data_IF_857181616749
#
_entry.id   IF_857181616749
#
_cell.length_a   1.000
_cell.length_b   1.000
_cell.length_c   1.000
_cell.angle_alpha   90.00
_cell.angle_beta   90.00
_cell.angle_gamma   90.00
#
_symmetry.space_group_name_H-M   'P 1'
#
loop_
_entity.id
_entity.type
_entity.pdbx_description
1 polymer ?
#
# COMPACT_ATOMS: atom_id res chain seq x y z
N UNK A 1 -39.44 -25.23 -14.60
CA UNK A 1 -38.23 -24.72 -14.93
C UNK A 1 -37.15 -24.77 -16.34
N UNK A 2 -37.09 -24.09 -16.83
CA UNK A 2 -36.71 -24.37 -18.66
C UNK A 2 -35.23 -24.23 -18.22
N UNK A 3 -34.50 -25.56 -18.94
CA UNK A 3 -32.98 -25.86 -19.23
C UNK A 3 -32.32 -24.59 -18.96
N UNK A 4 -32.80 -23.28 -19.55
CA UNK A 4 -32.01 -22.22 -19.66
C UNK A 4 -31.84 -21.52 -18.34
N UNK A 5 -33.14 -21.41 -17.49
CA UNK A 5 -32.78 -21.14 -16.41
C UNK A 5 -31.78 -21.66 -15.30
N UNK A 6 -31.72 -23.00 -15.23
CA UNK A 6 -31.07 -23.87 -14.71
C UNK A 6 -29.83 -23.23 -15.05
N UNK A 7 -29.59 -23.42 -16.54
CA UNK A 7 -28.12 -23.08 -17.03
C UNK A 7 -27.66 -21.21 -16.38
N UNK A 8 -28.29 -20.55 -16.58
CA UNK A 8 -28.43 -19.18 -16.13
C UNK A 8 -27.88 -18.83 -14.65
N UNK A 9 -28.65 -19.22 -14.16
CA UNK A 9 -28.51 -20.07 -12.10
C UNK A 9 -27.23 -20.26 -11.72
N UNK A 10 -26.89 -21.44 -12.63
CA UNK A 10 -25.39 -22.12 -12.11
C UNK A 10 -24.57 -20.93 -12.43
N UNK A 11 -24.51 -20.50 -13.52
CA UNK A 11 -23.73 -19.56 -14.38
C UNK A 11 -23.87 -17.97 -13.00
N UNK A 12 -24.89 -17.85 -12.46
CA UNK A 12 -24.79 -16.93 -11.98
C UNK A 12 -23.84 -17.29 -9.90
N UNK A 13 -24.70 -18.83 -9.67
CA UNK A 13 -23.96 -18.98 -8.55
C UNK A 13 -22.53 -19.24 -8.51
N UNK A 14 -21.65 -19.66 -9.70
CA UNK A 14 -20.14 -19.93 -10.27
C UNK A 14 -19.46 -18.71 -9.27
N UNK A 15 -20.23 -17.68 -10.37
CA UNK A 15 -19.33 -16.27 -10.46
C UNK A 15 -19.53 -15.81 -9.20
N UNK A 16 -21.05 -15.69 -8.08
CA UNK A 16 -20.99 -14.80 -7.20
C UNK A 16 -19.74 -15.80 -6.00
N UNK A 17 -20.12 -16.70 -6.43
CA UNK A 17 -19.41 -17.59 -5.26
C UNK A 17 -17.68 -17.71 -5.13
N UNK A 18 -17.35 -17.26 -6.77
CA UNK A 18 -16.06 -17.12 -7.00
C UNK A 18 -15.77 -15.79 -6.92
N UNK A 19 -16.37 -14.84 -6.96
CA UNK A 19 -15.95 -13.61 -6.81
C UNK A 19 -16.22 -13.22 -4.92
N UNK A 20 -16.50 -13.91 -4.41
CA UNK A 20 -16.72 -13.91 -2.72
C UNK A 20 -15.76 -14.36 -2.61
N UNK A 21 -15.18 -16.05 -2.49
CA UNK A 21 -14.27 -16.35 -2.34
C UNK A 21 -13.02 -15.70 -2.71
N UNK A 22 -12.56 -15.02 -3.44
CA UNK A 22 -11.58 -14.21 -3.91
C UNK A 22 -11.44 -13.15 -3.11
N UNK A 23 -12.53 -12.15 -2.60
CA UNK A 23 -12.62 -11.42 -1.70
C UNK A 23 -12.43 -11.56 -0.31
N UNK A 24 -12.90 -12.72 0.37
CA UNK A 24 -12.43 -12.92 1.69
C UNK A 24 -11.37 -13.70 1.41
N UNK A 25 -10.46 -14.20 0.40
CA UNK A 25 -9.03 -14.83 0.70
C UNK A 25 -8.21 -12.95 0.61
N UNK A 26 -8.38 -12.35 -0.12
CA UNK A 26 -7.96 -10.70 0.26
C UNK A 26 -8.07 -10.30 1.76
N UNK A 27 -9.05 -10.74 1.66
CA UNK A 27 -9.53 -9.76 2.83
C UNK A 27 -8.88 -10.44 4.29
N UNK A 28 -8.59 -11.63 4.00
CA UNK A 28 -8.39 -12.25 5.20
C UNK A 28 -6.66 -12.65 5.03
N UNK A 29 -6.00 -12.43 3.89
CA UNK A 29 -4.40 -12.52 3.42
C UNK A 29 -3.76 -11.03 3.74
N UNK A 30 -4.58 -9.71 4.28
CA UNK A 30 -4.14 -8.32 3.93
C UNK A 30 -3.58 -8.28 5.03
N UNK A 31 -4.20 -8.47 6.26
CA UNK A 31 -3.17 -7.99 7.77
C UNK A 31 -1.99 -8.76 8.11
N UNK A 32 -2.09 -9.98 6.87
CA UNK A 32 -0.86 -10.66 6.97
C UNK A 32 0.45 -9.87 6.93
N UNK A 33 -0.11 -9.35 5.36
CA UNK A 33 0.65 -8.43 4.20
C UNK A 33 0.93 -6.87 5.07
N UNK A 34 -0.07 -6.63 5.75
CA UNK A 34 0.59 -5.10 6.49
C UNK A 34 1.18 -5.08 8.08
N UNK A 35 1.35 -6.46 8.67
CA UNK A 35 2.31 -6.42 9.34
C UNK A 35 3.81 -7.38 8.84
N UNK A 36 3.61 -7.64 7.52
CA UNK A 36 4.97 -8.12 6.59
C UNK A 36 5.65 -6.79 6.49
N UNK A 37 4.74 -5.74 6.02
CA UNK A 37 5.43 -4.14 5.44
C UNK A 37 5.83 -3.18 7.09
N UNK A 38 5.23 -3.54 7.66
CA UNK A 38 5.78 -2.99 8.72
C UNK A 38 6.91 -3.65 9.34
N UNK A 39 7.00 -4.34 9.74
CA UNK A 39 8.24 -5.82 10.06
C UNK A 39 9.58 -5.29 8.90
N UNK A 40 8.88 -5.26 7.48
CA UNK A 40 10.26 -4.75 7.10
C UNK A 40 10.52 -3.81 6.88
N UNK A 41 9.95 -2.80 6.89
CA UNK A 41 10.04 -1.30 6.87
C UNK A 41 10.97 -1.16 7.82
N UNK A 42 10.26 -1.39 9.65
CA UNK A 42 10.96 -1.24 10.70
C UNK A 42 12.12 -1.63 10.86
N UNK A 43 12.20 -2.92 10.16
CA UNK A 43 13.55 -3.60 10.41
C UNK A 43 14.82 -3.34 9.70
N UNK A 44 14.80 -2.23 9.06
CA UNK A 44 15.79 -1.49 8.54
C UNK A 44 16.97 -1.77 9.16
N UNK A 45 17.23 -0.65 10.76
CA UNK A 45 18.26 -0.31 11.34
C UNK A 45 18.80 -2.21 11.58
N UNK A 46 18.05 -2.90 11.83
CA UNK A 46 18.87 -4.68 12.13
C UNK A 46 19.19 -4.84 11.00
N UNK A 47 19.13 -5.13 10.02
CA UNK A 47 19.48 -5.23 8.80
C UNK A 47 20.84 -4.85 8.41
N UNK A 48 20.75 -3.46 8.72
CA UNK A 48 22.04 -2.74 8.35
C UNK A 48 23.38 -2.82 9.25
N UNK A 49 22.79 -3.65 10.58
CA UNK A 49 23.81 -3.72 11.49
C UNK A 49 24.40 -5.84 11.54
N UNK A 50 23.48 -6.34 10.98
CA UNK A 50 23.82 -7.34 10.84
C UNK A 50 24.46 -7.66 9.49
N UNK A 51 24.55 -6.80 8.31
CA UNK A 51 25.42 -6.50 7.15
C UNK A 51 26.57 -5.81 7.71
N UNK A 52 27.10 -5.12 8.70
CA UNK A 52 27.95 -4.71 9.08
C UNK A 52 28.48 -5.43 9.84
N UNK A 53 28.68 -6.60 9.97
CA UNK A 53 29.22 -7.78 10.49
C UNK A 53 29.68 -9.27 9.27
N UNK A 54 29.34 -8.86 7.84
CA UNK A 54 29.19 -9.28 7.02
C UNK A 54 31.04 -9.29 6.46
N UNK A 55 31.68 -10.35 6.72
CA UNK A 55 33.38 -10.19 6.45
C UNK A 55 33.55 -9.92 4.46
N UNK A 56 32.31 -10.47 3.80
CA UNK A 56 32.35 -10.32 2.62
C UNK A 56 31.51 -9.45 1.82
N UNK A 57 32.47 -8.37 1.11
CA UNK A 57 31.19 -7.27 0.39
C UNK A 57 30.44 -7.42 -0.77
N UNK A 58 30.46 -9.11 -1.01
CA UNK A 58 29.78 -9.24 -2.03
C UNK A 58 28.35 -9.78 -1.72
N UNK A 59 28.73 -10.82 -0.56
CA UNK A 59 27.64 -11.44 0.25
C UNK A 59 26.76 -10.23 0.68
N UNK A 60 27.60 -9.27 1.61
CA UNK A 60 26.57 -7.74 2.21
C UNK A 60 25.50 -7.44 1.09
N UNK A 61 26.40 -7.09 -0.28
CA UNK A 61 25.84 -5.88 -1.28
C UNK A 61 24.46 -6.89 -1.59
N UNK A 62 24.43 -8.41 -1.83
CA UNK A 62 23.87 -9.13 -2.44
C UNK A 62 22.55 -9.10 -1.30
N UNK A 63 22.78 -9.25 -0.13
CA UNK A 63 21.73 -9.61 1.26
C UNK A 63 20.75 -8.14 1.15
N UNK A 64 21.41 -7.32 0.98
CA UNK A 64 21.24 -5.98 1.49
C UNK A 64 20.26 -5.37 -0.05
N UNK A 65 20.52 -5.71 -1.04
CA UNK A 65 19.78 -5.75 -2.20
C UNK A 65 18.53 -6.43 -2.39
N UNK A 66 18.24 -7.54 -2.00
CA UNK A 66 17.45 -8.79 -2.07
C UNK A 66 16.89 -8.35 -0.84
N UNK A 67 16.90 -7.70 0.31
CA UNK A 67 16.08 -7.61 1.17
C UNK A 67 15.32 -5.75 0.97
N UNK A 68 15.95 -4.98 0.02
CA UNK A 68 15.50 -3.83 -0.66
C UNK A 68 14.32 -4.06 -1.62
N UNK A 69 14.60 -5.30 -2.75
CA UNK A 69 13.43 -5.87 -3.27
C UNK A 69 12.50 -6.56 -3.14
N UNK A 70 12.51 -7.25 -1.66
CA UNK A 70 11.27 -7.85 -0.87
C UNK A 70 10.42 -6.90 -0.31
N UNK A 71 11.39 -5.91 0.72
CA UNK A 71 10.49 -5.06 1.11
C UNK A 71 9.17 -4.56 0.33
N UNK A 72 9.93 -3.78 -0.57
CA UNK A 72 9.60 -2.56 -1.31
C UNK A 72 8.52 -3.38 -2.24
N UNK A 73 8.51 -4.73 -2.81
CA UNK A 73 7.66 -5.95 -3.59
C UNK A 73 6.26 -5.94 -2.48
N UNK A 74 6.80 -6.11 -1.46
CA UNK A 74 5.52 -6.16 -0.15
C UNK A 74 4.91 -5.36 0.30
N UNK A 75 5.42 -4.07 0.23
CA UNK A 75 4.99 -2.94 0.15
C UNK A 75 3.71 -2.57 -0.77
N UNK A 76 4.31 -2.74 -2.12
CA UNK A 76 3.71 -2.62 -3.62
C UNK A 76 2.40 -3.34 -3.71
N UNK A 77 2.56 -4.83 -3.11
CA UNK A 77 1.87 -6.04 -3.31
C UNK A 77 0.63 -5.51 -2.23
N UNK A 78 0.95 -5.42 -1.33
CA UNK A 78 -0.07 -4.87 -0.06
C UNK A 78 -0.99 -3.73 -0.54
N UNK A 79 -0.57 -2.88 -0.89
CA UNK A 79 -1.11 -0.94 -1.67
C UNK A 79 -2.04 -1.74 -2.79
N UNK A 80 -1.65 -3.02 -3.51
CA UNK A 80 -2.37 -3.68 -4.90
C UNK A 80 -3.69 -4.34 -4.06
N UNK A 81 -3.30 -5.40 -3.13
CA UNK A 81 -4.76 -5.74 -2.59
C UNK A 81 -5.20 -4.78 -1.65
N UNK A 82 -5.04 -3.46 -1.63
CA UNK A 82 -6.15 -3.04 -0.89
C UNK A 82 -6.79 -1.73 -1.54
N UNK A 83 -6.49 -1.97 -3.08
CA UNK A 83 -7.65 -1.37 -3.89
C UNK A 83 -9.22 -2.36 -3.71
N UNK A 84 -9.43 -3.30 -3.01
CA UNK A 84 -10.71 -3.69 -2.48
C UNK A 84 -11.34 -2.75 -1.69
N UNK A 85 -10.61 -2.08 -1.17
CA UNK A 85 -11.14 -1.10 -0.18
C UNK A 85 -12.01 -0.12 -1.28
N UNK A 86 -11.80 0.29 -2.49
CA UNK A 86 -12.15 1.44 -2.84
C UNK A 86 -13.82 0.87 -4.01
N UNK A 87 -13.73 -0.24 -3.78
CA UNK A 87 -14.75 -0.87 -4.64
C UNK A 87 -16.41 -0.53 -3.64
N UNK A 88 -17.40 0.21 -3.98
CA UNK A 88 -18.34 0.42 -3.42
C UNK A 88 -19.29 -0.72 -3.27
N UNK A 89 -19.50 -1.86 -3.75
CA UNK A 89 -20.39 -3.01 -3.42
C UNK A 89 -19.41 -3.75 -2.26
N UNK A 90 -18.52 -3.62 -2.46
CA UNK A 90 -17.87 -4.51 -1.39
C UNK A 90 -17.64 -3.83 0.31
N UNK A 91 -17.40 -2.44 -0.01
CA UNK A 91 -17.04 -1.94 1.43
C UNK A 91 -18.52 -1.76 2.10
N UNK A 92 -19.90 -1.97 1.34
CA UNK A 92 -21.56 -1.98 1.31
C UNK A 92 -21.90 -3.15 2.12
N UNK A 93 -21.58 -4.25 1.51
CA UNK A 93 -21.61 -5.73 1.82
C UNK A 93 -20.76 -6.87 2.71
N UNK A 94 -20.01 -5.87 2.71
CA UNK A 94 -18.48 -7.23 3.36
C UNK A 94 -18.24 -6.33 5.07
N UNK A 95 -17.57 -7.11 5.73
CA UNK A 95 -17.35 -6.84 7.25
C UNK A 95 -16.10 -6.31 7.28
N UNK A 96 -15.66 -5.11 6.66
CA UNK A 96 -14.42 -4.25 6.80
C UNK A 96 -14.19 -3.47 7.24
N UNK A 97 -13.03 -3.44 8.03
CA UNK A 97 -12.60 -2.14 8.55
C UNK A 97 -13.16 -0.36 8.18
N UNK A 98 -13.92 0.68 8.68
CA UNK A 98 -14.29 1.41 8.09
C UNK A 98 -13.36 2.57 7.30
N UNK A 99 -12.73 2.72 8.00
CA UNK A 99 -10.96 3.26 8.18
C UNK A 99 -10.19 2.29 6.71
N UNK A 100 -10.28 1.44 6.29
CA UNK A 100 -9.69 0.72 5.36
C UNK A 100 -9.28 1.17 4.23
N UNK A 101 -9.82 2.46 3.85
CA UNK A 101 -9.78 3.30 2.57
C UNK A 101 -8.12 4.12 2.95
N UNK A 102 -8.66 4.81 4.06
CA UNK A 102 -8.17 6.18 4.28
C UNK A 102 -6.44 5.47 4.70
N UNK A 103 -6.22 4.07 5.48
CA UNK A 103 -5.09 3.15 5.50
C UNK A 103 -4.62 3.10 4.22
N UNK A 104 -5.63 2.60 3.30
CA UNK A 104 -4.77 2.79 1.94
C UNK A 104 -4.24 3.86 1.13
N UNK A 105 -4.84 4.91 1.48
CA UNK A 105 -4.35 6.32 1.50
C UNK A 105 -3.08 6.74 2.06
N UNK A 106 -2.64 6.31 3.15
CA UNK A 106 -1.70 6.48 4.07
C UNK A 106 0.04 5.86 3.29
N UNK A 107 -0.97 4.19 2.96
CA UNK A 107 0.01 3.67 2.34
C UNK A 107 0.43 4.30 0.76
N UNK A 108 -0.58 4.45 -0.02
CA UNK A 108 -0.31 5.12 -0.87
C UNK A 108 0.79 6.68 -1.10
N UNK A 109 0.68 7.12 0.14
CA UNK A 109 1.49 8.71 0.28
C UNK A 109 3.03 8.10 0.68
N UNK A 110 2.77 7.19 1.08
CA UNK A 110 4.48 6.20 1.71
C UNK A 110 5.30 5.58 0.79
N UNK A 111 4.49 4.84 -0.33
CA UNK A 111 4.97 4.76 -1.91
C UNK A 111 5.13 5.69 -2.46
N UNK A 112 4.59 7.13 -2.84
CA UNK A 112 4.66 8.21 -3.21
C UNK A 112 5.98 8.75 -2.77
N UNK A 113 6.45 8.92 -1.46
CA UNK A 113 7.16 9.33 -0.77
C UNK A 113 8.73 8.73 -1.28
N UNK A 114 8.26 7.00 -1.10
CA UNK A 114 9.84 6.22 -1.81
C UNK A 114 10.32 6.73 -2.94
N UNK A 115 8.97 6.79 -3.78
CA UNK A 115 8.98 6.92 -5.51
C UNK A 115 10.54 8.66 -5.76
N UNK A 116 9.62 9.34 -5.14
CA UNK A 116 10.33 10.89 -5.09
C UNK A 116 11.23 11.13 -4.19
N UNK A 117 12.06 10.81 -3.35
CA UNK A 117 12.71 11.06 -2.45
C UNK A 117 13.57 9.38 -2.17
N UNK A 118 15.08 9.79 -2.27
CA UNK A 118 16.07 8.52 -1.84
C UNK A 118 15.51 8.32 -0.31
N UNK A 119 14.45 7.62 0.31
CA UNK A 119 14.27 7.18 1.58
C UNK A 119 15.18 6.62 2.43
N UNK A 120 15.96 5.40 1.46
CA UNK A 120 16.27 5.09 2.15
C UNK A 120 17.95 5.57 2.63
N UNK A 121 18.42 6.56 2.07
CA UNK A 121 19.64 7.68 1.89
C UNK A 121 19.01 8.72 3.15
N UNK A 122 18.13 9.33 2.80
CA UNK A 122 17.78 10.16 3.55
C UNK A 122 16.66 10.40 5.05
N UNK A 123 17.13 10.56 5.63
CA UNK A 123 16.89 10.34 7.32
C UNK A 123 15.48 10.98 7.43
N UNK A 124 15.18 12.15 6.92
CA UNK A 124 13.80 12.84 6.51
C UNK A 124 12.27 12.01 6.03
N UNK A 125 13.17 12.06 4.95
CA UNK A 125 12.20 10.59 4.13
C UNK A 125 12.04 9.58 4.56
N UNK A 126 12.89 9.02 5.19
CA UNK A 126 12.51 7.47 6.01
C UNK A 126 11.73 7.93 7.37
N UNK A 127 11.89 8.90 7.94
CA UNK A 127 10.38 9.22 8.90
C UNK A 127 9.43 9.88 8.44
N UNK A 128 9.36 10.44 7.62
CA UNK A 128 7.89 10.34 6.78
C UNK A 128 6.98 9.10 6.18
N UNK A 129 8.08 8.02 5.81
CA UNK A 129 7.29 7.21 5.18
C UNK A 129 7.06 6.19 6.19
N UNK A 130 7.57 6.33 7.61
CA UNK A 130 7.59 5.42 8.60
C UNK A 130 6.48 5.75 9.56
N UNK A 131 6.09 7.45 9.25
CA UNK A 131 5.28 8.10 10.36
C UNK A 131 3.66 7.65 9.46
N UNK A 132 3.86 7.82 7.89
CA UNK A 132 2.41 7.07 7.14
C UNK A 132 2.17 5.73 7.42
N UNK A 133 3.44 4.74 7.58
CA UNK A 133 2.63 3.62 7.40
C UNK A 133 2.35 3.21 9.08
N UNK A 134 3.10 3.94 9.92
CA UNK A 134 2.68 3.75 11.34
C UNK A 134 1.07 4.38 11.49
N UNK A 135 0.53 5.38 11.24
CA UNK A 135 -0.59 6.12 11.03
C UNK A 135 -1.74 5.56 10.10
N UNK A 136 -1.04 4.83 8.79
CA UNK A 136 -1.88 3.85 8.02
C UNK A 136 -2.44 2.20 8.84
N UNK A 137 -1.30 1.93 9.54
CA UNK A 137 -1.62 0.76 10.24
C UNK A 137 -1.86 0.96 11.74
N UNK A 138 -2.19 1.87 11.82
CA UNK A 138 -2.93 2.12 13.25
C UNK A 138 -4.54 2.07 12.81
N UNK A 139 -4.78 3.00 11.64
CA UNK A 139 -5.79 2.69 10.68
C UNK A 139 -6.58 1.72 10.17
N UNK A 140 -5.90 0.92 9.87
CA UNK A 140 -5.97 -0.23 9.48
C UNK A 140 -6.53 -1.01 11.06
N UNK A 141 -5.85 -1.49 11.40
CA UNK A 141 -5.58 -2.26 12.68
C UNK A 141 -6.66 -2.30 13.65
N UNK A 142 -6.37 -0.47 14.17
CA UNK A 142 -7.92 -0.36 15.10
C UNK A 142 -9.34 -1.01 14.96
N UNK A 143 -9.54 -0.67 14.00
CA UNK A 143 -11.24 -0.67 13.12
C UNK A 143 -11.04 -2.65 12.77
N UNK A 144 -10.17 -3.40 12.74
CA UNK A 144 -9.77 -4.56 11.65
C UNK A 144 -10.31 -5.33 13.54
N UNK A 145 -9.41 -5.00 14.60
CA UNK A 145 -9.33 -5.72 15.71
C UNK A 145 -10.36 -5.61 16.81
N UNK A 146 -10.75 -4.41 16.65
CA UNK A 146 -11.36 -3.64 17.93
C UNK A 146 -13.21 -3.88 17.47
N UNK A 147 -13.41 -4.03 16.15
CA UNK A 147 -14.71 -3.84 15.54
C UNK A 147 -15.10 -5.27 14.84
N UNK A 148 -14.04 -5.19 13.75
CA UNK A 148 -14.36 -6.74 12.62
C UNK A 148 -14.52 -8.21 13.76
N UNK A 149 -13.10 -8.17 14.37
CA UNK A 149 -12.74 -9.28 14.96
C UNK A 149 -13.59 -9.41 16.27
N UNK A 150 -14.09 -8.52 16.85
CA UNK A 150 -14.87 -8.34 18.40
C UNK A 150 -15.96 -8.40 18.25
N UNK A 151 -16.52 -8.89 17.49
CA UNK A 151 -17.87 -9.31 17.40
C UNK A 151 -18.36 -9.84 18.21
N UNK A 152 -17.92 -11.07 18.91
CA UNK A 152 -18.31 -11.95 20.29
C UNK A 152 -18.08 -11.36 21.08
N UNK A 153 -17.64 -10.00 21.34
CA UNK A 153 -17.93 -9.29 22.45
C UNK A 153 -18.55 -8.42 22.90
N UNK A 154 -19.87 -8.89 23.82
CA UNK A 154 -21.17 -7.66 24.11
C UNK A 154 -20.62 -6.23 24.46
N UNK A 155 -19.49 -6.32 25.12
CA UNK A 155 -19.28 -4.90 25.67
C UNK A 155 -18.77 -4.04 24.80
N UNK A 156 -18.21 -4.27 23.54
CA UNK A 156 -17.47 -3.93 22.55
C UNK A 156 -18.35 -3.66 21.07
N UNK A 157 -20.00 -3.82 21.19
CA UNK A 157 -20.51 -4.12 20.14
C UNK A 157 -21.17 -2.54 19.73
N UNK A 158 -21.12 -1.79 20.85
CA UNK A 158 -21.11 -0.28 20.12
C UNK A 158 -19.86 0.00 19.29
N UNK A 159 -18.57 -0.52 19.18
CA UNK A 159 -17.70 -0.20 18.60
C UNK A 159 -18.14 -0.52 17.47
N UNK A 160 -17.88 -2.11 17.50
CA UNK A 160 -18.25 -2.72 16.22
C UNK A 160 -19.22 -2.78 15.30
N UNK A 161 -20.17 -1.92 16.23
CA UNK A 161 -21.66 -1.05 14.97
C UNK A 161 -20.88 -0.35 13.78
N UNK A 162 -20.27 0.91 14.99
CA UNK A 162 -19.77 2.00 14.57
C UNK A 162 -18.47 2.26 13.57
N UNK A 163 -17.71 1.12 13.56
CA UNK A 163 -16.75 1.38 12.75
C UNK A 163 -16.11 -0.25 11.74
N UNK A 164 -17.43 -1.16 11.42
CA UNK A 164 -17.21 -1.80 10.53
C UNK A 164 -18.52 -1.87 9.46
N UNK A 165 -17.86 -1.79 8.57
CA UNK A 165 -18.21 -0.97 6.97
C UNK A 165 -19.57 -1.55 6.58
N UNK A 166 -20.24 -2.52 6.81
CA UNK A 166 -20.95 -3.37 6.47
C UNK A 166 -22.81 -2.92 7.40
N UNK A 167 -22.23 -2.71 8.85
CA UNK A 167 -23.55 -2.36 9.56
C UNK A 167 -23.45 -0.63 9.92
N UNK A 168 -21.96 -0.26 9.31
CA UNK A 168 -22.65 1.63 9.20
C UNK A 168 -22.21 2.27 7.79
N UNK A 169 -22.90 1.60 6.52
CA UNK A 169 -22.51 1.89 5.23
C UNK A 169 -22.27 3.63 5.10
N UNK A 170 -23.25 4.59 5.52
CA UNK A 170 -23.02 5.78 5.10
C UNK A 170 -21.85 6.22 5.46
N UNK A 171 -21.15 6.39 6.42
CA UNK A 171 -19.71 6.91 6.76
C UNK A 171 -18.47 6.20 6.26
N UNK A 172 -19.22 4.75 6.11
CA UNK A 172 -17.82 4.31 5.20
C UNK A 172 -17.66 4.52 3.49
N UNK A 173 -19.24 4.69 2.90
CA UNK A 173 -18.64 5.15 1.60
C UNK A 173 -18.15 6.93 1.90
N UNK A 174 -18.85 7.48 2.62
CA UNK A 174 -17.73 8.60 2.74
C UNK A 174 -16.62 8.81 2.82
N UNK A 175 -16.06 7.79 3.49
CA UNK A 175 -13.79 7.29 4.27
C UNK A 175 -13.89 7.16 2.49
N UNK A 176 -14.27 6.41 1.91
CA UNK A 176 -13.79 6.01 0.81
C UNK A 176 -13.79 6.84 -0.40
N UNK A 177 -14.99 7.32 -0.81
CA UNK A 177 -14.66 8.56 -1.70
C UNK A 177 -14.07 9.47 -1.64
N UNK A 178 -13.82 9.97 -0.14
CA UNK A 178 -12.05 11.01 0.68
C UNK A 178 -11.24 10.58 0.29
N UNK A 179 -11.13 8.89 0.38
CA UNK A 179 -9.72 8.43 0.16
C UNK A 179 -9.54 8.64 -1.40
N UNK A 180 -10.23 8.21 -2.60
CA UNK A 180 -10.31 8.22 -3.02
C UNK A 180 -9.69 9.01 -4.24
N UNK A 181 -10.60 10.68 -3.72
CA UNK A 181 -9.87 11.55 -4.28
C UNK A 181 -8.27 12.06 -3.67
N UNK A 182 -8.07 11.78 -2.45
CA UNK A 182 -6.82 11.58 -1.97
C UNK A 182 -5.42 11.18 -3.06
N UNK A 183 -6.34 9.82 -3.32
CA UNK A 183 -5.20 8.45 -4.45
C UNK A 183 -5.19 9.91 -5.67
N UNK A 184 -6.78 10.17 -6.21
CA UNK A 184 -6.47 10.82 -7.03
C UNK A 184 -5.43 12.38 -6.85
N UNK A 185 -5.42 12.66 -5.82
CA UNK A 185 -4.43 14.29 -5.92
C UNK A 185 -2.96 13.56 -5.85
N UNK A 186 -2.37 11.79 -5.34
CA UNK A 186 -1.44 11.65 -5.23
C UNK A 186 -1.06 11.30 -6.81
N UNK A 187 -1.86 10.29 -7.20
CA UNK A 187 -1.48 10.06 -8.65
C UNK A 187 -1.34 10.95 -9.57
N UNK A 188 -1.83 12.56 -9.51
CA UNK A 188 -1.93 13.59 -10.74
C UNK A 188 -0.62 14.02 -10.05
N UNK A 189 -0.20 14.31 -8.79
CA UNK A 189 1.10 15.00 -8.16
C UNK A 189 2.22 13.70 -8.90
N UNK A 190 2.34 12.48 -8.82
CA UNK A 190 3.04 11.68 -9.68
C UNK A 190 3.33 11.84 -10.60
N UNK A 191 2.46 11.91 -11.51
CA UNK A 191 2.46 11.50 -13.17
C UNK A 191 3.09 13.63 -13.42
N UNK A 192 2.60 14.41 -12.86
CA UNK A 192 3.19 15.47 -13.21
C UNK A 192 4.81 15.54 -13.00
N UNK A 193 4.95 14.79 -11.75
CA UNK A 193 6.92 14.79 -11.38
C UNK A 193 7.66 13.87 -12.60
N UNK A 194 6.92 12.47 -12.87
CA UNK A 194 7.71 12.18 -14.04
C UNK A 194 7.73 12.68 -14.73
N UNK A 195 6.82 13.35 -15.54
CA UNK A 195 6.68 14.21 -16.90
C UNK A 195 7.95 15.19 -16.62
N UNK A 196 7.75 16.02 -15.56
CA UNK A 196 8.90 16.82 -15.28
C UNK A 196 10.41 16.40 -15.56
N UNK A 197 10.74 14.95 -14.70
CA UNK A 197 11.53 14.18 -14.78
C UNK A 197 12.20 14.02 -16.21
N UNK A 198 11.40 13.37 -16.98
CA UNK A 198 11.24 13.45 -17.95
C UNK A 198 11.90 13.90 -19.05
N UNK A 199 11.51 15.13 -19.07
CA UNK A 199 11.91 16.10 -20.11
C UNK A 199 12.78 16.99 -19.56
N UNK A 200 13.53 17.05 -18.03
CA UNK A 200 14.76 17.25 -17.78
C UNK A 200 15.98 16.58 -18.62
N UNK A 201 15.56 14.83 -18.07
CA UNK A 201 16.69 13.97 -18.64
C UNK A 201 17.01 14.41 -20.59
N UNK A 202 15.56 14.42 -21.46
CA UNK A 202 16.00 14.85 -22.53
C UNK A 202 16.60 15.79 -22.99
N UNK A 203 16.54 17.03 -22.29
CA UNK A 203 17.15 18.52 -22.09
C UNK A 203 18.41 18.10 -22.12
N UNK A 204 18.88 17.61 -20.90
CA UNK A 204 20.61 17.19 -20.73
C UNK A 204 20.72 16.45 -21.81
N UNK A 205 20.28 15.55 -22.87
CA UNK A 205 20.75 14.72 -23.63
C UNK A 205 21.16 15.38 -24.72
N UNK A 206 20.45 16.87 -25.36
CA UNK A 206 20.53 17.57 -26.24
C UNK A 206 21.65 18.67 -25.99
N UNK A 207 22.46 19.06 -24.99
CA UNK A 207 23.44 19.36 -24.74
C UNK A 207 24.51 19.24 -25.17
N UNK A 208 25.34 19.68 -26.19
CA UNK A 208 26.49 19.58 -26.71
C UNK A 208 27.61 19.66 -25.97
N UNK A 209 28.92 18.44 -25.72
CA UNK A 209 29.60 17.91 -24.98
C UNK A 209 30.19 19.60 -24.57
N UNK A 210 30.14 19.84 -23.27
CA UNK A 210 31.45 20.86 -22.77
C UNK A 210 32.34 20.58 -23.03
N UNK A 211 33.43 21.16 -24.33
CA UNK A 211 34.48 21.64 -24.72
C UNK A 211 35.19 21.35 -23.47
N UNK A 212 36.68 20.40 -22.89
CA UNK A 212 37.24 20.60 -21.72
C UNK A 212 38.38 21.76 -22.01
N UNK A 213 38.26 22.75 -20.91
CA UNK A 213 39.54 23.38 -21.53
C UNK A 213 40.70 22.61 -21.29
N UNK A 214 41.66 22.85 -22.25
CA UNK A 214 42.80 22.28 -22.26
C UNK A 214 43.51 22.51 -20.69
N UNK A 215 43.72 21.88 -19.88
CA UNK A 215 44.51 22.31 -19.09
C UNK A 215 45.99 22.53 -19.29
N UNK A 216 46.14 23.64 -19.35
CA UNK A 216 47.81 24.57 -19.26
C UNK A 216 48.62 23.86 -18.15
N UNK A 217 49.62 23.00 -18.70
CA UNK A 217 50.79 22.63 -17.58
C UNK A 217 51.25 23.78 -17.43
N UNK A 218 51.67 23.90 -16.20
CA UNK A 218 52.88 24.36 -15.88
C UNK A 218 53.79 23.83 -14.59
#
# INVERSE_FOLDING_TARGET
MKPDDIATAITQALVQGGSQWLVATIVAFLPAMWTMTLILHLGRPYVIRTLRRCGLRLGADIWWMSYLLIRDAVLLITFAMSFIFFQPSIVANSALPITGPLATLCLLIALAVKLSRRADDDVQAYRIVTAFLVVGATLYYGPLVFAVEATSQTYLAGFGQAFTSNSNVGPALVMMWISLVGVGIVAIWLFIRALVSANRTMAQRIKPPQKQAPVLGD
#
